data_IF_482117098526
#
_entry.id   IF_482117098526
#
_cell.length_a   1.000
_cell.length_b   1.000
_cell.length_c   1.000
_cell.angle_alpha   90.00
_cell.angle_beta   90.00
_cell.angle_gamma   90.00
#
_symmetry.space_group_name_H-M   'P 1'
#
loop_
_entity.id
_entity.type
_entity.pdbx_description
1 polymer ?
#
# COMPACT_ATOMS: atom_id res chain seq x y z
N UNK A 1 -1.41 17.78 -3.84
CA UNK A 1 -1.14 16.46 -3.45
C UNK A 1 -2.61 16.48 -2.95
N UNK A 2 -3.11 15.27 -4.00
CA UNK A 2 -5.10 14.85 -3.76
C UNK A 2 -4.72 13.57 -3.49
N UNK A 3 -5.86 13.04 -2.57
CA UNK A 3 -5.60 11.59 -1.67
C UNK A 3 -7.19 11.13 -2.58
N UNK A 4 -7.43 10.07 -3.42
CA UNK A 4 -8.28 9.38 -3.69
C UNK A 4 -8.53 7.73 -3.23
N UNK A 5 -9.59 7.35 -3.38
CA UNK A 5 -9.81 5.88 -3.19
C UNK A 5 -9.27 5.22 -4.88
N UNK A 6 -8.55 4.44 -5.17
CA UNK A 6 -7.84 3.86 -6.17
C UNK A 6 -7.61 2.68 -5.69
N UNK A 7 -6.92 1.49 -6.71
CA UNK A 7 -7.06 0.27 -6.50
C UNK A 7 -5.51 -0.15 -6.26
N UNK A 8 -5.03 -1.25 -5.58
CA UNK A 8 -3.80 -1.27 -5.46
C UNK A 8 -3.04 -2.29 -6.41
N UNK A 9 -3.64 -3.00 -6.80
CA UNK A 9 -3.24 -3.04 -8.05
C UNK A 9 -2.38 -2.71 -9.56
N UNK A 10 -2.11 -1.22 -8.66
CA UNK A 10 -1.59 -0.43 -9.74
C UNK A 10 -0.01 -0.88 -9.66
N UNK A 11 1.20 -0.73 -10.90
CA UNK A 11 2.39 -1.32 -11.08
C UNK A 11 3.34 -0.21 -9.97
N UNK A 12 2.99 1.16 -9.58
CA UNK A 12 3.94 1.82 -9.00
C UNK A 12 3.10 1.55 -7.23
N UNK A 13 2.09 1.17 -7.27
CA UNK A 13 1.84 1.16 -6.01
C UNK A 13 2.30 -0.51 -5.38
N UNK A 14 2.45 -1.29 -6.40
CA UNK A 14 2.47 -2.60 -5.97
C UNK A 14 4.13 -2.69 -5.30
N UNK A 15 5.29 -1.98 -6.12
CA UNK A 15 6.13 -1.49 -6.36
C UNK A 15 6.63 -0.69 -4.67
N UNK A 16 5.66 0.19 -4.13
CA UNK A 16 5.80 0.92 -3.14
C UNK A 16 5.37 -0.38 -1.78
N UNK A 17 4.21 -1.02 -1.82
CA UNK A 17 3.86 -1.76 -0.81
C UNK A 17 5.32 -2.68 -0.82
N UNK A 18 5.97 -3.17 -2.10
CA UNK A 18 7.11 -4.46 -2.01
C UNK A 18 8.18 -3.43 -1.08
N UNK A 19 8.43 -2.55 -1.43
CA UNK A 19 9.47 -2.00 -0.66
C UNK A 19 9.40 -1.49 0.97
N UNK A 20 7.72 -1.31 1.35
CA UNK A 20 7.24 -1.00 2.76
C UNK A 20 7.85 -2.84 3.33
N UNK A 21 7.12 -3.88 2.63
CA UNK A 21 7.15 -5.19 3.17
C UNK A 21 8.76 -5.34 3.76
N UNK A 22 9.71 -5.17 2.40
CA UNK A 22 11.36 -4.76 2.87
C UNK A 22 11.83 -4.57 3.66
N UNK A 23 10.92 -2.95 4.31
CA UNK A 23 11.29 -2.79 5.37
C UNK A 23 11.48 -3.22 6.35
N UNK A 24 9.47 -3.58 6.45
CA UNK A 24 9.01 -3.86 8.08
C UNK A 24 9.65 -5.57 8.37
N UNK A 25 10.52 -6.24 6.88
CA UNK A 25 10.55 -7.52 7.30
C UNK A 25 12.16 -7.44 7.56
N UNK A 26 12.83 -5.90 7.70
CA UNK A 26 14.15 -5.88 8.24
C UNK A 26 13.84 -5.64 9.47
N UNK A 27 13.10 -4.88 10.05
CA UNK A 27 12.58 -4.08 11.62
C UNK A 27 12.62 -5.05 12.47
N UNK A 28 10.90 -5.88 11.84
CA UNK A 28 10.52 -7.04 12.58
C UNK A 28 10.51 -8.42 12.71
N UNK A 29 10.63 -9.04 13.89
CA UNK A 29 10.51 -10.54 13.27
C UNK A 29 9.09 -10.94 12.80
N UNK A 30 9.56 -12.01 11.98
CA UNK A 30 8.29 -12.48 11.49
C UNK A 30 6.86 -12.53 11.95
N UNK A 31 6.71 -13.02 13.32
CA UNK A 31 5.94 -13.89 14.39
C UNK A 31 5.16 -12.01 14.45
N UNK A 32 5.95 -10.69 14.47
CA UNK A 32 5.23 -9.36 14.62
C UNK A 32 5.15 -8.70 13.46
N UNK A 33 5.10 -9.56 11.90
CA UNK A 33 5.30 -8.82 10.95
C UNK A 33 3.80 -9.08 10.30
N UNK A 34 2.92 -7.93 10.47
CA UNK A 34 1.11 -8.37 9.93
C UNK A 34 1.43 -7.99 8.53
N UNK A 35 1.83 -8.25 7.41
CA UNK A 35 1.85 -7.37 6.13
C UNK A 35 0.79 -8.28 5.25
N UNK A 36 0.16 -7.00 4.54
CA UNK A 36 -1.01 -8.12 3.62
C UNK A 36 -0.69 -8.24 2.18
N UNK A 37 -0.98 -8.65 1.53
CA UNK A 37 -0.72 -9.05 0.21
C UNK A 37 -1.84 -8.12 -0.69
N UNK A 38 -1.57 -7.55 -2.35
CA UNK A 38 -2.44 -7.25 -2.85
C UNK A 38 -3.56 -7.45 -2.98
N UNK A 39 -3.94 -8.52 -2.71
CA UNK A 39 -4.87 -9.62 -2.94
C UNK A 39 -6.33 -9.38 -1.85
N UNK A 40 -5.21 -9.14 -0.69
CA UNK A 40 -6.03 -8.88 0.61
C UNK A 40 -6.63 -7.57 0.34
N UNK A 41 -6.01 -6.85 -0.18
CA UNK A 41 -5.92 -4.77 -0.35
C UNK A 41 -6.59 -4.77 -1.18
N UNK A 42 -7.30 -5.56 -2.29
CA UNK A 42 -8.53 -5.90 -2.87
C UNK A 42 -10.04 -6.25 -2.43
N UNK A 43 -9.62 -6.90 -0.87
CA UNK A 43 -11.03 -7.23 -0.57
C UNK A 43 -12.04 -6.11 -0.32
N UNK A 44 -13.64 -6.47 -0.47
CA UNK A 44 -14.81 -5.44 -0.85
C UNK A 44 -14.95 -4.84 0.63
N UNK A 45 -14.21 -5.23 1.84
CA UNK A 45 -14.29 -4.54 2.88
C UNK A 45 -13.43 -3.18 3.10
N UNK A 46 -12.05 -3.74 2.11
CA UNK A 46 -11.25 -2.07 2.56
C UNK A 46 -11.26 -1.53 1.40
N UNK A 47 -10.79 0.55 2.91
CA UNK A 47 -10.86 1.67 1.75
C UNK A 47 -9.23 1.55 1.54
N UNK A 48 -8.84 1.48 0.16
CA UNK A 48 -8.09 1.64 -0.13
C UNK A 48 -7.83 3.03 -0.79
N UNK A 49 -6.73 3.84 -0.50
CA UNK A 49 -6.41 5.50 -0.61
C UNK A 49 -4.99 5.62 -1.11
N UNK A 50 -4.86 5.85 -2.29
CA UNK A 50 -3.83 6.39 -2.43
C UNK A 50 -3.39 8.42 -3.03
N UNK A 51 -2.02 8.76 -2.07
CA UNK A 51 -1.77 9.33 -2.24
C UNK A 51 -0.80 10.13 -3.52
N UNK A 52 -1.27 10.96 -4.28
CA UNK A 52 -0.58 11.42 -5.40
C UNK A 52 -0.16 13.02 -5.66
N UNK A 53 0.89 13.55 -5.91
CA UNK A 53 1.72 14.46 -5.85
C UNK A 53 1.01 15.12 -6.96
N UNK A 54 1.80 16.40 -7.14
CA UNK A 54 1.11 17.45 -8.27
C UNK A 54 1.30 16.78 -9.53
N UNK A 55 1.79 16.05 -9.97
CA UNK A 55 2.45 15.86 -11.14
C UNK A 55 1.77 14.23 -11.36
N UNK A 56 0.59 14.00 -10.67
CA UNK A 56 -0.20 12.28 -10.66
C UNK A 56 0.80 10.99 -10.08
N UNK A 57 1.81 11.51 -9.80
CA UNK A 57 3.28 10.54 -9.56
C UNK A 57 2.70 9.90 -7.82
N UNK A 58 2.34 8.72 -7.67
CA UNK A 58 1.89 7.87 -6.21
C UNK A 58 3.06 8.17 -4.97
N UNK A 59 3.02 9.23 -4.25
CA UNK A 59 3.69 9.67 -3.32
C UNK A 59 3.35 8.95 -2.12
N UNK A 60 2.60 8.03 -1.54
CA UNK A 60 2.23 7.18 -0.55
C UNK A 60 0.82 6.18 -0.94
N UNK A 61 0.36 5.29 0.06
CA UNK A 61 -0.92 4.60 0.07
C UNK A 61 -0.84 4.60 1.26
N UNK A 62 -2.72 4.09 1.29
CA UNK A 62 -3.05 3.32 2.88
C UNK A 62 -4.02 2.76 2.70
N UNK A 63 -4.38 1.75 3.42
CA UNK A 63 -5.60 0.60 3.52
C UNK A 63 -6.04 0.49 4.88
N UNK A 64 -7.31 1.04 5.28
CA UNK A 64 -8.76 1.01 6.27
C UNK A 64 -9.66 -0.37 6.16
N UNK A 65 -9.34 -0.90 7.35
CA UNK A 65 -10.36 -2.00 7.38
C UNK A 65 -11.01 -2.41 8.85
#
# INVERSE_FOLDING_TARGET
MIINTESPDQPEVAAMLARLDALCAALYPAESNHLMDVASLMAGDVLFLVARDVDGSAAGCAALV
#
